data_IF_720218408472
#
_entry.id   IF_720218408472
#
_cell.length_a   1.000
_cell.length_b   1.000
_cell.length_c   1.000
_cell.angle_alpha   90.00
_cell.angle_beta   90.00
_cell.angle_gamma   90.00
#
_symmetry.space_group_name_H-M   'P 1'
#
loop_
_entity.id
_entity.type
_entity.pdbx_description
1 polymer ?
#
# COMPACT_ATOMS: atom_id res chain seq x y z
N UNK A 1 17.92 3.45 15.82
CA UNK A 1 16.83 3.27 15.20
C UNK A 1 16.28 1.40 15.70
N UNK A 2 17.74 0.35 15.36
CA UNK A 2 17.40 -0.27 15.62
C UNK A 2 17.29 -1.70 17.29
N UNK A 3 17.19 0.21 18.12
CA UNK A 3 16.98 -0.27 19.52
C UNK A 3 15.67 0.18 20.01
N UNK A 4 14.39 0.87 19.19
CA UNK A 4 13.28 0.89 19.45
C UNK A 4 12.77 -0.04 19.51
N UNK A 5 12.19 -0.51 20.74
CA UNK A 5 11.86 -2.67 21.76
C UNK A 5 9.77 -1.80 21.03
N UNK A 6 9.42 -2.56 20.02
CA UNK A 6 7.89 -2.42 20.33
C UNK A 6 7.56 -4.31 20.69
N UNK A 7 6.51 -3.92 21.55
CA UNK A 7 5.72 -4.91 22.07
C UNK A 7 4.81 -5.93 21.11
N UNK A 8 5.73 -7.78 21.00
CA UNK A 8 5.40 -8.35 20.18
C UNK A 8 4.51 -10.07 20.42
N UNK A 9 3.44 -10.03 20.23
CA UNK A 9 2.67 -11.88 20.17
C UNK A 9 3.28 -12.44 19.69
N UNK A 10 4.19 -13.39 19.42
CA UNK A 10 4.88 -14.62 18.49
C UNK A 10 3.59 -15.88 18.92
N UNK A 11 3.43 -16.18 17.55
CA UNK A 11 2.20 -17.18 17.76
C UNK A 11 2.49 -18.48 18.14
N UNK A 12 1.72 -19.32 18.08
CA UNK A 12 2.20 -20.45 19.19
C UNK A 12 3.36 -20.38 20.39
N UNK A 13 3.80 -19.51 20.64
CA UNK A 13 4.98 -19.61 21.15
C UNK A 13 4.95 -18.43 22.36
N UNK A 14 5.38 -18.49 23.47
CA UNK A 14 5.59 -17.13 24.03
C UNK A 14 4.14 -16.81 25.11
N UNK A 15 4.44 -15.50 25.53
CA UNK A 15 3.74 -14.82 26.58
C UNK A 15 2.66 -14.34 25.60
N UNK A 16 0.59 -14.95 25.92
CA UNK A 16 -0.19 -14.02 25.19
C UNK A 16 0.27 -12.50 25.66
N UNK A 17 0.52 -12.11 26.30
CA UNK A 17 0.95 -10.72 26.47
C UNK A 17 1.68 -10.15 25.95
N UNK A 18 2.88 -10.82 25.12
CA UNK A 18 3.58 -10.30 23.80
C UNK A 18 4.89 -9.95 24.66
N UNK A 19 6.24 -10.10 24.11
CA UNK A 19 7.63 -9.67 24.80
C UNK A 19 7.58 -8.40 23.77
N UNK A 20 8.58 -8.13 24.43
CA UNK A 20 9.21 -6.18 24.38
C UNK A 20 10.75 -6.41 23.49
N UNK A 21 10.76 -6.59 22.11
CA UNK A 21 11.36 -7.29 21.17
C UNK A 21 12.00 -6.06 20.10
N UNK A 22 13.35 -6.22 20.05
CA UNK A 22 13.76 -5.23 18.48
C UNK A 22 13.86 -5.19 17.75
N UNK A 23 13.96 -4.14 16.61
CA UNK A 23 13.72 -4.31 14.90
C UNK A 23 15.00 -5.40 15.01
N UNK A 24 15.88 -5.82 14.75
CA UNK A 24 16.54 -6.94 15.13
C UNK A 24 15.97 -8.59 15.46
N UNK A 25 15.36 -7.98 16.80
CA UNK A 25 14.82 -9.46 17.36
C UNK A 25 13.17 -9.92 15.82
N UNK A 26 12.62 -9.00 14.93
CA UNK A 26 11.36 -8.98 14.61
C UNK A 26 12.14 -9.81 13.34
N UNK A 27 13.12 -9.17 12.36
CA UNK A 27 13.95 -9.58 11.51
C UNK A 27 14.38 -11.28 11.60
N UNK A 28 15.03 -11.29 12.68
CA UNK A 28 15.05 -12.99 13.15
C UNK A 28 14.03 -13.78 13.13
N UNK A 29 12.94 -13.12 13.69
CA UNK A 29 11.87 -14.13 13.88
C UNK A 29 10.75 -14.15 12.29
N UNK A 30 10.75 -13.19 11.19
CA UNK A 30 10.69 -13.23 10.14
C UNK A 30 11.54 -14.54 9.07
N UNK A 31 13.11 -14.29 9.38
CA UNK A 31 14.34 -15.08 8.90
C UNK A 31 13.65 -17.20 9.30
N UNK A 32 13.42 -17.11 10.54
CA UNK A 32 12.79 -18.14 10.96
C UNK A 32 11.89 -18.79 11.01
N UNK A 33 10.85 -17.81 9.62
CA UNK A 33 9.42 -18.06 9.83
C UNK A 33 8.46 -18.01 10.98
N UNK A 34 8.77 -17.62 11.85
CA UNK A 34 8.44 -16.93 12.79
C UNK A 34 7.00 -16.32 12.32
N UNK A 35 5.53 -16.54 12.88
CA UNK A 35 4.71 -15.25 12.62
C UNK A 35 4.41 -14.89 13.70
N UNK A 36 4.34 -13.29 13.65
CA UNK A 36 4.15 -12.71 15.04
C UNK A 36 3.32 -10.93 14.33
N UNK A 37 2.84 -10.85 16.11
CA UNK A 37 1.98 -9.92 15.65
C UNK A 37 2.28 -8.48 16.88
N UNK A 38 2.05 -7.28 16.63
CA UNK A 38 2.08 -6.37 17.52
C UNK A 38 0.63 -6.57 18.67
N UNK A 39 0.79 -6.48 19.90
CA UNK A 39 -0.82 -5.83 19.74
C UNK A 39 -1.39 -4.50 19.86
N UNK A 40 -2.32 -4.62 18.51
CA UNK A 40 -2.98 -3.49 17.82
C UNK A 40 -3.96 -3.01 19.44
N UNK A 41 -3.73 -1.87 19.92
CA UNK A 41 -5.08 -1.26 21.03
C UNK A 41 -6.42 -1.49 20.71
N UNK A 42 -6.93 -2.03 19.37
CA UNK A 42 -7.70 -1.95 18.79
C UNK A 42 -8.31 -3.65 18.13
N UNK A 43 -7.40 -4.64 18.46
CA UNK A 43 -8.16 -5.65 18.80
C UNK A 43 -9.46 -6.41 18.82
N UNK A 44 -9.79 -5.88 19.90
CA UNK A 44 -11.32 -6.01 20.52
C UNK A 44 -11.98 -5.38 19.24
N UNK A 45 -11.64 -4.08 18.78
CA UNK A 45 -12.93 -3.57 17.99
C UNK A 45 -12.40 -3.98 16.40
N UNK A 46 -11.59 -4.86 16.04
CA UNK A 46 -11.51 -5.68 14.99
C UNK A 46 -11.90 -6.66 14.62
N UNK A 47 -12.18 -7.62 15.78
CA UNK A 47 -13.11 -8.80 15.99
C UNK A 47 -14.54 -8.58 16.10
N UNK A 48 -14.98 -7.47 16.57
CA UNK A 48 -16.37 -6.79 16.13
C UNK A 48 -16.73 -6.83 14.52
N UNK A 49 -15.89 -6.32 13.51
CA UNK A 49 -16.13 -5.74 12.36
C UNK A 49 -16.20 -6.74 11.55
N UNK A 50 -15.29 -8.20 11.68
CA UNK A 50 -14.91 -9.70 10.92
C UNK A 50 -16.50 -9.94 10.79
N UNK A 51 -17.56 -9.33 10.54
CA UNK A 51 -18.81 -10.10 10.07
C UNK A 51 -18.79 -10.32 8.80
N UNK A 52 -17.59 -11.19 8.31
CA UNK A 52 -17.70 -11.50 7.59
C UNK A 52 -18.81 -12.13 6.27
N UNK A 53 -19.85 -10.73 5.92
CA UNK A 53 -21.04 -10.96 5.26
C UNK A 53 -20.38 -11.25 4.06
N UNK A 54 -21.34 -12.22 3.00
CA UNK A 54 -20.94 -12.57 1.72
C UNK A 54 -20.83 -11.15 0.83
N UNK A 55 -19.20 -10.98 0.31
CA UNK A 55 -18.88 -9.93 -0.87
C UNK A 55 -19.89 -9.32 -1.52
N UNK A 56 -20.61 -8.14 -1.43
CA UNK A 56 -21.33 -7.51 -2.25
C UNK A 56 -20.49 -7.44 -3.74
N UNK A 57 -20.28 -7.75 -4.86
CA UNK A 57 -19.76 -7.34 -6.22
C UNK A 57 -21.11 -7.41 -6.78
N UNK A 58 -21.03 -5.89 -7.03
CA UNK A 58 -22.56 -5.64 -7.90
C UNK A 58 -22.05 -6.16 -9.26
N UNK A 59 -22.56 -6.54 -10.52
CA UNK A 59 -22.72 -6.99 -11.54
C UNK A 59 -21.86 -5.83 -12.33
N UNK A 60 -20.45 -5.82 -13.19
CA UNK A 60 -20.18 -4.82 -13.90
C UNK A 60 -20.92 -4.08 -15.10
N UNK A 61 -21.83 -2.89 -14.78
CA UNK A 61 -22.33 -2.09 -15.39
C UNK A 61 -22.25 -0.66 -16.54
N UNK A 62 -20.61 -0.84 -16.22
CA UNK A 62 -19.97 0.48 -16.73
C UNK A 62 -18.97 0.32 -18.03
N UNK A 63 -19.22 -0.52 -18.70
CA UNK A 63 -18.84 -1.11 -19.71
C UNK A 63 -17.99 0.10 -20.81
N UNK A 64 -19.01 0.91 -21.39
CA UNK A 64 -18.99 1.89 -22.27
C UNK A 64 -18.14 2.88 -21.22
N UNK A 65 -18.07 3.06 -20.35
CA UNK A 65 -16.93 4.26 -19.65
C UNK A 65 -15.59 3.43 -19.38
N UNK A 66 -15.68 2.14 -19.23
CA UNK A 66 -14.62 1.42 -19.03
C UNK A 66 -13.64 1.15 -20.37
N UNK A 67 -14.32 0.78 -21.13
CA UNK A 67 -12.90 0.48 -22.19
C UNK A 67 -12.76 1.19 -23.19
N UNK A 68 -12.57 2.18 -23.31
CA UNK A 68 -12.01 3.49 -24.09
C UNK A 68 -10.86 3.62 -22.68
N UNK A 69 -10.90 3.56 -21.83
CA UNK A 69 -9.79 3.52 -20.59
C UNK A 69 -8.89 2.91 -20.83
N UNK A 70 -8.95 1.32 -21.38
CA UNK A 70 -7.71 0.77 -21.89
C UNK A 70 -6.79 0.86 -22.38
N UNK A 71 -7.32 1.68 -23.74
CA UNK A 71 -6.38 2.22 -24.68
C UNK A 71 -5.40 3.32 -24.23
N UNK A 72 -5.93 3.80 -23.20
CA UNK A 72 -5.23 5.35 -22.27
C UNK A 72 -3.78 4.06 -21.52
N UNK A 73 -4.05 2.88 -21.39
CA UNK A 73 -2.62 2.19 -20.48
C UNK A 73 -1.44 1.80 -21.07
N UNK A 74 -0.87 1.97 -20.66
CA UNK A 74 0.75 1.82 -21.27
C UNK A 74 1.79 0.85 -20.41
N UNK A 75 2.33 -0.11 -20.89
CA UNK A 75 2.97 -1.36 -20.22
C UNK A 75 4.33 -0.91 -20.25
N UNK A 76 4.55 0.73 -20.89
CA UNK A 76 5.62 1.20 -20.77
C UNK A 76 5.93 1.64 -19.93
N UNK A 77 4.83 3.22 -19.74
CA UNK A 77 4.98 3.66 -18.17
C UNK A 77 5.23 2.86 -17.11
N UNK A 78 4.53 1.52 -17.05
CA UNK A 78 4.48 1.01 -16.04
C UNK A 78 6.05 0.28 -15.84
N UNK A 79 6.44 -0.39 -17.20
CA UNK A 79 7.99 -0.41 -16.52
C UNK A 79 9.10 0.60 -16.54
N UNK A 80 8.74 1.49 -16.89
CA UNK A 80 9.57 2.67 -16.40
C UNK A 80 9.38 2.87 -15.15
N UNK A 81 8.57 3.07 -14.64
CA UNK A 81 8.15 2.88 -13.09
C UNK A 81 8.64 1.98 -12.01
N UNK A 82 8.05 1.04 -12.81
CA UNK A 82 9.07 -0.27 -11.74
C UNK A 82 10.25 -0.61 -11.69
N UNK A 83 10.98 0.03 -13.15
CA UNK A 83 12.97 0.21 -13.39
C UNK A 83 13.04 0.97 -12.22
N UNK A 84 12.45 2.41 -12.04
CA UNK A 84 13.07 3.40 -11.63
C UNK A 84 12.85 3.12 -9.76
N UNK A 85 11.90 2.28 -9.51
CA UNK A 85 11.82 2.03 -8.18
C UNK A 85 12.08 1.07 -7.62
N UNK A 86 12.75 0.02 -8.61
CA UNK A 86 13.46 -1.34 -8.03
C UNK A 86 15.07 -0.95 -8.23
N UNK A 87 15.38 0.21 -8.74
CA UNK A 87 16.91 1.05 -8.75
C UNK A 87 17.31 1.18 -7.06
N UNK A 88 16.45 1.80 -6.33
CA UNK A 88 16.47 1.93 -5.04
C UNK A 88 17.27 0.42 -3.95
N UNK A 89 18.08 1.03 -3.44
CA UNK A 89 18.80 -0.43 -2.57
C UNK A 89 18.20 -1.20 -1.84
N UNK A 90 16.89 -0.41 -1.48
CA UNK A 90 15.74 -0.84 -0.43
C UNK A 90 14.50 0.11 -0.36
N UNK A 91 13.20 -0.05 -0.26
CA UNK A 91 12.58 0.62 0.03
C UNK A 91 11.69 0.67 1.71
N UNK A 92 12.65 0.06 2.82
CA UNK A 92 12.40 -0.55 3.89
C UNK A 92 12.01 1.28 4.85
N UNK A 93 10.94 1.10 5.24
CA UNK A 93 10.30 1.99 6.09
C UNK A 93 11.06 2.82 7.11
N UNK A 94 12.32 2.05 7.52
CA UNK A 94 13.11 2.76 8.50
C UNK A 94 14.61 3.54 7.72
N UNK A 95 14.91 2.95 6.37
CA UNK A 95 15.99 3.27 5.67
C UNK A 95 15.84 4.82 4.85
N UNK A 96 16.90 5.28 4.51
CA UNK A 96 16.73 6.62 3.84
C UNK A 96 16.07 6.20 2.89
N UNK A 97 16.55 5.10 1.92
CA UNK A 97 16.18 4.62 0.61
C UNK A 97 14.54 4.71 0.50
N UNK A 98 14.08 4.22 1.65
CA UNK A 98 12.79 4.46 1.63
C UNK A 98 12.11 5.32 1.88
N UNK A 99 12.42 6.37 2.53
CA UNK A 99 11.99 7.64 2.51
C UNK A 99 12.71 8.72 0.76
N UNK A 100 13.40 8.39 0.72
CA UNK A 100 14.18 8.85 -1.01
C UNK A 100 12.84 8.51 -1.72
N UNK A 101 12.12 7.19 -1.83
CA UNK A 101 11.37 6.20 -2.69
C UNK A 101 10.14 6.95 -2.45
N UNK A 102 9.38 7.06 -1.07
CA UNK A 102 8.10 7.91 -1.32
C UNK A 102 7.95 8.85 -1.32
N UNK A 103 9.05 9.84 -1.14
CA UNK A 103 9.19 11.49 -1.83
C UNK A 103 8.89 11.27 -3.23
N UNK A 104 9.86 10.31 -4.38
CA UNK A 104 9.81 10.40 -5.78
C UNK A 104 8.48 9.66 -6.28
N UNK A 105 7.73 8.82 -5.51
CA UNK A 105 6.27 8.53 -5.67
C UNK A 105 5.53 9.30 -5.83
N UNK A 106 5.40 9.99 -4.54
CA UNK A 106 4.74 11.62 -4.00
C UNK A 106 4.88 12.40 -5.09
N UNK A 107 5.91 12.69 -5.37
CA UNK A 107 5.91 13.64 -6.84
C UNK A 107 5.50 13.45 -8.04
N UNK A 108 5.74 11.82 -8.07
CA UNK A 108 5.02 11.34 -9.99
C UNK A 108 3.47 11.38 -9.45
N UNK A 109 2.81 11.19 -8.09
CA UNK A 109 1.15 11.50 -8.05
C UNK A 109 0.76 12.84 -8.08
N UNK A 110 1.33 13.59 -7.38
CA UNK A 110 0.73 14.85 -7.01
C UNK A 110 2.27 15.70 -7.01
N UNK A 111 2.49 16.60 -8.06
CA UNK A 111 3.53 17.17 -8.15
C UNK A 111 3.51 18.92 -7.50
N UNK A 112 2.35 18.74 -6.99
CA UNK A 112 2.01 20.21 -6.89
C UNK A 112 1.08 20.17 -4.76
N UNK A 113 1.50 18.63 -4.17
CA UNK A 113 1.08 18.55 -2.92
C UNK A 113 2.40 18.88 -1.85
N UNK A 114 2.03 19.05 -0.74
CA UNK A 114 3.60 19.11 0.02
C UNK A 114 3.28 17.89 1.18
N UNK A 115 2.27 17.12 1.04
CA UNK A 115 2.05 16.37 2.09
C UNK A 115 2.01 14.62 2.24
N UNK A 116 2.77 14.15 2.88
CA UNK A 116 3.30 12.21 2.36
C UNK A 116 2.25 12.05 3.81
N UNK A 117 1.31 10.92 3.24
CA UNK A 117 0.89 10.36 2.49
C UNK A 117 0.79 9.90 1.25
N UNK A 118 1.18 9.32 0.31
CA UNK A 118 0.48 9.73 -1.27
C UNK A 118 -0.70 8.69 -0.86
N UNK A 119 -1.47 9.56 -1.35
CA UNK A 119 -3.06 9.52 -1.31
C UNK A 119 -3.69 10.37 -2.39
N UNK A 120 -3.92 9.96 -3.70
CA UNK A 120 -4.27 10.60 -4.85
C UNK A 120 -6.14 10.00 -4.67
N UNK A 121 -6.76 11.14 -4.55
CA UNK A 121 -8.19 11.08 -4.47
C UNK A 121 -8.67 12.10 -5.65
N UNK A 122 -10.10 11.11 -6.29
CA UNK A 122 -10.84 11.85 -6.76
C UNK A 122 -12.30 12.14 -6.29
N UNK A 123 -12.92 13.35 -6.08
CA UNK A 123 -13.79 13.93 -5.57
C UNK A 123 -14.57 13.75 -6.38
N UNK A 124 -16.17 13.76 -5.91
CA UNK A 124 -17.45 13.70 -6.93
C UNK A 124 -17.51 15.19 -6.84
N UNK A 125 -18.18 16.09 -7.68
CA UNK A 125 -18.64 17.30 -7.94
C UNK A 125 -19.06 17.91 -6.66
N UNK A 126 -20.40 17.28 -5.75
CA UNK A 126 -21.38 17.58 -5.04
C UNK A 126 -20.29 16.35 -3.86
N UNK A 127 -20.10 16.89 -2.94
CA UNK A 127 -19.30 16.19 -1.59
C UNK A 127 -20.58 16.01 -0.65
N UNK A 128 -20.52 14.22 0.05
CA UNK A 128 -21.48 13.93 0.26
C UNK A 128 -21.19 12.72 1.38
N UNK A 129 -21.10 12.91 2.70
CA UNK A 129 -20.43 11.93 3.97
C UNK A 129 -21.03 11.09 3.90
N UNK A 130 -22.10 10.40 3.46
CA UNK A 130 -23.02 9.26 3.51
C UNK A 130 -22.97 8.40 2.33
N UNK A 131 -22.02 8.66 1.58
CA UNK A 131 -21.52 8.11 0.65
C UNK A 131 -20.29 7.17 0.63
N UNK A 132 -20.44 5.85 0.45
CA UNK A 132 -19.10 5.14 0.39
C UNK A 132 -18.03 5.69 -0.39
N UNK A 133 -17.16 5.57 0.63
CA UNK A 133 -15.39 5.49 0.39
C UNK A 133 -15.13 4.04 0.04
N UNK A 134 -14.37 4.42 -1.46
CA UNK A 134 -13.64 3.49 -2.12
C UNK A 134 -12.60 3.44 -1.84
N UNK A 135 -11.49 2.52 -1.95
CA UNK A 135 -9.91 2.25 -1.52
C UNK A 135 -9.09 1.52 -2.28
N UNK A 136 -8.49 1.62 -3.32
CA UNK A 136 -7.37 0.75 -3.62
C UNK A 136 -6.21 1.32 -3.25
N UNK A 137 -5.63 0.16 -2.69
CA UNK A 137 -4.63 0.31 -2.53
C UNK A 137 -3.21 -0.61 -2.97
N UNK A 138 -2.16 -0.23 -2.49
CA UNK A 138 -0.79 -1.37 -2.87
C UNK A 138 0.13 -0.59 -1.88
N UNK A 139 1.22 -1.41 -1.19
CA UNK A 139 2.34 -1.47 -1.01
C UNK A 139 3.53 -0.88 -1.40
N UNK A 140 4.19 -0.10 -0.80
CA UNK A 140 5.72 0.92 -1.33
C UNK A 140 7.09 0.19 -0.79
N UNK A 141 6.82 -0.17 0.31
CA UNK A 141 8.11 -0.74 0.57
C UNK A 141 8.39 -2.19 -0.27
N UNK A 142 9.91 -2.28 0.52
CA UNK A 142 10.27 -3.56 0.37
C UNK A 142 11.23 -3.95 1.83
N UNK A 143 11.50 -5.14 1.74
CA UNK A 143 12.54 -5.87 2.85
C UNK A 143 13.36 -7.25 2.02
N UNK A 144 14.14 -6.73 2.88
CA UNK A 144 14.84 -8.20 2.62
C UNK A 144 15.09 -9.49 3.91
N UNK A 145 13.48 -9.96 4.18
CA UNK A 145 13.92 -10.92 5.23
C UNK A 145 15.04 -11.93 5.72
N UNK A 146 15.64 -12.59 4.77
CA UNK A 146 16.63 -13.34 4.66
C UNK A 146 18.47 -12.36 5.59
N UNK A 147 18.14 -11.75 3.94
CA UNK A 147 19.29 -10.07 4.69
C UNK A 147 19.08 -9.23 4.74
N UNK A 148 18.53 -8.66 5.54
CA UNK A 148 18.74 -7.20 5.79
C UNK A 148 19.23 -5.98 5.35
N UNK A 149 20.31 -6.20 4.90
CA UNK A 149 21.42 -5.36 4.51
C UNK A 149 21.73 -6.08 3.14
N UNK A 150 21.15 -6.60 2.63
CA UNK A 150 21.74 -6.90 0.79
C UNK A 150 19.89 -5.65 0.38
N UNK A 151 19.81 -5.42 -0.81
CA UNK A 151 19.01 -5.26 -1.39
C UNK A 151 17.93 -5.68 -1.58
N UNK A 152 16.88 -4.83 -1.66
CA UNK A 152 15.49 -5.17 -1.59
C UNK A 152 14.82 -4.61 -2.92
N UNK A 153 14.96 -5.03 -4.07
CA UNK A 153 14.27 -4.71 -5.35
C UNK A 153 12.53 -4.25 -4.97
N UNK A 154 11.83 -5.53 -4.22
CA UNK A 154 10.64 -5.22 -4.42
C UNK A 154 9.60 -5.39 -5.59
N UNK A 155 10.02 -6.19 -7.00
CA UNK A 155 9.61 -5.71 -8.10
C UNK A 155 8.11 -6.19 -7.86
N UNK A 156 7.66 -7.87 -7.51
CA UNK A 156 6.60 -8.08 -7.69
C UNK A 156 6.29 -8.13 -6.24
N UNK A 157 7.06 -7.43 -4.85
CA UNK A 157 6.24 -7.43 -3.48
C UNK A 157 6.53 -5.86 -3.20
N UNK A 158 6.14 -4.81 -3.63
CA UNK A 158 4.40 -4.82 -4.25
C UNK A 158 4.61 -3.40 -5.36
N UNK A 159 5.61 -3.49 -5.80
CA UNK A 159 6.17 -2.25 -6.79
C UNK A 159 5.11 -3.32 -8.05
N UNK A 160 4.49 -4.04 -8.42
CA UNK A 160 4.00 -4.21 -9.26
C UNK A 160 2.43 -4.06 -9.20
N UNK A 161 1.76 -3.94 -7.70
CA UNK A 161 0.51 -3.61 -7.33
C UNK A 161 0.95 -2.35 -7.21
N UNK A 162 2.07 -1.49 -6.73
CA UNK A 162 1.97 -0.02 -6.92
C UNK A 162 1.77 0.64 -7.82
N UNK A 163 2.63 -0.14 -9.25
CA UNK A 163 2.54 0.63 -10.57
C UNK A 163 1.62 0.30 -11.55
N UNK A 164 0.97 -0.72 -11.03
CA UNK A 164 -0.59 -0.77 -11.57
C UNK A 164 -1.65 0.14 -11.18
N UNK A 165 -1.89 0.19 -9.96
CA UNK A 165 -2.73 1.20 -9.22
C UNK A 165 -2.67 2.63 -9.98
N UNK A 166 -1.06 2.74 -10.03
CA UNK A 166 -0.99 4.78 -10.28
C UNK A 166 -1.09 4.46 -11.76
N UNK A 167 -1.13 3.42 -12.86
CA UNK A 167 -1.13 3.46 -13.91
C UNK A 167 -2.89 3.60 -14.50
N UNK A 168 -3.81 2.84 -13.48
CA UNK A 168 -5.52 3.08 -13.24
C UNK A 168 -5.07 4.41 -13.02
N UNK A 169 -5.20 5.47 -12.45
CA UNK A 169 -4.80 6.30 -11.39
C UNK A 169 -4.92 7.56 -12.86
N UNK A 170 -3.57 7.18 -13.57
CA UNK A 170 -3.18 8.41 -14.83
C UNK A 170 -4.49 7.91 -16.07
N UNK A 171 -4.46 7.01 -15.87
CA UNK A 171 -5.60 6.65 -17.11
C UNK A 171 -7.08 7.50 -16.66
N UNK A 172 -7.16 7.22 -15.43
CA UNK A 172 -8.66 8.19 -14.95
C UNK A 172 -8.73 9.53 -15.14
N UNK A 173 -7.52 9.56 -14.52
CA UNK A 173 -7.04 11.00 -14.37
C UNK A 173 -7.37 11.93 -15.83
N UNK A 174 -6.82 11.39 -16.55
CA UNK A 174 -6.58 11.93 -18.34
C UNK A 174 -7.45 11.73 -19.12
N UNK A 175 -8.69 10.88 -18.83
CA UNK A 175 -9.91 11.19 -19.28
C UNK A 175 -11.35 12.24 -19.00
N UNK A 176 -10.60 12.72 -17.04
CA UNK A 176 -11.34 13.95 -16.86
C UNK A 176 -12.71 12.53 -15.97
N UNK A 177 -11.99 11.67 -15.32
CA UNK A 177 -13.31 10.64 -14.31
C UNK A 177 -14.42 11.68 -13.46
N UNK A 178 -15.87 11.32 -13.10
CA UNK A 178 -16.39 11.97 -12.72
C UNK A 178 -17.06 10.64 -11.62
N UNK A 179 -17.11 10.46 -10.56
CA UNK A 179 -17.43 9.99 -9.61
C UNK A 179 -18.82 10.08 -9.28
N UNK A 180 -19.28 9.29 -9.18
CA UNK A 180 -21.31 9.64 -9.21
C UNK A 180 -21.60 8.82 -7.90
N UNK A 181 -20.42 7.76 -7.03
CA UNK A 181 -21.15 7.42 -6.05
C UNK A 181 -20.38 7.33 -4.90
N UNK A 182 -19.40 8.13 -4.74
CA UNK A 182 -18.61 8.82 -3.81
C UNK A 182 -17.32 8.78 -3.65
N UNK A 183 -16.10 8.94 -3.05
CA UNK A 183 -14.91 9.30 -3.13
C UNK A 183 -13.71 8.20 -3.73
N UNK A 184 -13.21 8.24 -4.43
CA UNK A 184 -12.39 7.34 -4.80
C UNK A 184 -10.63 7.33 -4.37
N UNK A 185 -10.17 6.01 -3.34
CA UNK A 185 -8.42 6.50 -2.57
C UNK A 185 -7.83 5.56 -3.15
N UNK A 186 -6.23 6.44 -3.98
CA UNK A 186 -5.38 5.67 -4.11
C UNK A 186 -4.12 5.86 -3.51
N UNK A 187 -3.85 4.82 -2.75
CA UNK A 187 -2.84 4.47 -1.40
C UNK A 187 -2.01 3.77 -2.19
#
# INVERSE_FOLDING_TARGET
MMSQRRLLRIFGQGPREGVWMTEGDKLRLRREGKKFMGPTESQDQLKSRLLTGKAHTPEPTHQRYIRPIFSDLSTSHMYDVLLKATSFFNRYYHAETGVQSARWLHDLSLPSSPSLPIVARFEPPIRNASLPLTIIGAHQDSANYLFPHLPAPGADDDMSGSTSILEAFRALANRGYILQRGPVEFH
#
